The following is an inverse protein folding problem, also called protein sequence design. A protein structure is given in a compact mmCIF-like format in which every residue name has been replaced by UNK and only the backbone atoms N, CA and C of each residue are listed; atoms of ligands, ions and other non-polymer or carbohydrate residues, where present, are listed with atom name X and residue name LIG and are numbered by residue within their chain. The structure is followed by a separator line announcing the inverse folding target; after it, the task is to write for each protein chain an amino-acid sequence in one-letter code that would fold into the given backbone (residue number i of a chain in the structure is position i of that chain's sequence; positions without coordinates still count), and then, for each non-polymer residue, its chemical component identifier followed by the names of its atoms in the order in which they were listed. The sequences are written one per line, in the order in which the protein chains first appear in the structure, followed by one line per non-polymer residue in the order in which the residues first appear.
data_IF_980713603940
#
_entry.id   IF_980713603940
#
_cell.length_a   1.000
_cell.length_b   1.000
_cell.length_c   1.000
_cell.angle_alpha   90.00
_cell.angle_beta   90.00
_cell.angle_gamma   90.00
#
_symmetry.space_group_name_H-M   'P 1'
#
loop_
_entity.id
_entity.type
_entity.pdbx_description
1 polymer ?
#
# COMPACT_ATOMS: atom_id res chain seq x y z
N UNK A 1 0.40 28.27 -38.47
CA UNK A 1 0.92 27.04 -38.62
C UNK A 1 1.83 27.03 -36.89
N UNK A 2 1.29 26.28 -36.15
CA UNK A 2 1.43 25.73 -34.19
C UNK A 2 2.37 24.39 -34.80
N UNK A 3 3.74 24.93 -34.28
CA UNK A 3 4.64 23.31 -34.19
C UNK A 3 4.60 22.66 -32.65
N UNK A 4 3.65 22.32 -32.30
CA UNK A 4 3.63 21.31 -31.28
C UNK A 4 5.15 20.49 -31.16
N UNK A 5 5.58 20.91 -30.45
CA UNK A 5 7.20 19.86 -29.93
C UNK A 5 6.55 18.85 -28.54
N UNK A 6 6.18 17.66 -29.62
CA UNK A 6 6.09 16.49 -29.20
C UNK A 6 7.81 15.98 -27.96
N UNK A 7 7.78 16.66 -26.48
CA UNK A 7 8.50 15.62 -25.95
C UNK A 7 8.10 14.34 -25.24
N UNK A 8 9.04 13.69 -26.41
CA UNK A 8 8.79 12.28 -25.63
C UNK A 8 9.86 12.38 -25.01
N UNK A 9 9.27 11.98 -23.71
CA UNK A 9 9.42 11.50 -22.29
C UNK A 9 10.22 10.19 -22.32
N UNK A 10 11.72 9.85 -22.49
CA UNK A 10 12.33 8.85 -22.66
C UNK A 10 11.89 8.19 -21.12
N UNK A 11 11.73 6.69 -21.23
CA UNK A 11 11.38 6.28 -20.10
C UNK A 11 12.17 6.10 -18.35
N UNK A 12 12.75 6.68 -18.01
CA UNK A 12 14.11 6.54 -17.23
C UNK A 12 14.13 7.62 -15.79
N UNK A 13 12.93 8.06 -15.68
CA UNK A 13 12.81 9.14 -14.65
C UNK A 13 12.25 8.84 -13.58
N UNK A 14 11.21 7.88 -13.18
CA UNK A 14 10.29 7.65 -12.38
C UNK A 14 10.39 6.46 -11.50
N UNK A 15 11.62 6.43 -11.03
CA UNK A 15 12.03 5.40 -10.05
C UNK A 15 12.30 6.21 -9.06
N UNK A 16 12.02 6.82 -8.01
CA UNK A 16 11.93 7.29 -6.54
C UNK A 16 13.30 6.88 -6.15
N UNK A 17 14.77 6.43 -6.39
CA UNK A 17 15.80 6.24 -5.58
C UNK A 17 15.53 5.43 -3.89
N UNK A 18 15.28 5.12 -3.37
CA UNK A 18 15.48 4.57 -2.45
C UNK A 18 16.41 4.02 -1.46
N UNK A 19 17.13 4.57 -0.69
CA UNK A 19 18.01 4.53 0.20
C UNK A 19 17.72 3.86 1.45
N UNK A 20 17.91 2.59 1.59
CA UNK A 20 17.22 1.96 3.05
C UNK A 20 18.44 2.60 4.07
N UNK A 21 17.45 2.67 5.25
CA UNK A 21 17.66 2.86 6.55
C UNK A 21 17.81 1.88 7.72
N UNK A 22 16.96 1.01 8.00
CA UNK A 22 17.20 -0.26 8.51
C UNK A 22 16.08 -0.01 9.23
N UNK A 23 16.00 -1.14 10.17
CA UNK A 23 14.59 -1.63 11.16
C UNK A 23 14.14 0.08 11.67
N UNK A 24 12.64 0.06 11.87
CA UNK A 24 11.98 0.97 12.55
C UNK A 24 12.06 0.68 14.33
N UNK A 25 12.89 0.43 15.41
CA UNK A 25 13.08 -0.38 16.68
C UNK A 25 11.86 0.25 17.67
N UNK A 26 11.39 1.69 16.80
CA UNK A 26 10.82 2.51 17.80
C UNK A 26 8.92 1.56 17.28
N UNK A 27 8.89 0.82 16.28
CA UNK A 27 7.31 1.01 15.17
C UNK A 27 7.68 -0.84 15.77
N UNK A 28 8.34 -1.26 15.75
CA UNK A 28 8.41 -2.71 16.16
C UNK A 28 8.43 -3.15 17.20
N UNK A 29 7.68 -4.98 17.23
CA UNK A 29 7.99 -5.13 18.55
C UNK A 29 8.68 -6.81 18.73
N UNK A 30 7.99 -7.54 19.43
CA UNK A 30 8.39 -9.49 18.93
C UNK A 30 7.50 -10.13 18.55
N UNK A 31 6.59 -9.48 17.99
CA UNK A 31 5.31 -10.00 17.41
C UNK A 31 5.06 -9.45 15.70
N UNK A 32 4.47 -9.35 15.08
CA UNK A 32 4.60 -9.13 13.65
C UNK A 32 3.55 -7.49 13.47
N UNK A 33 4.45 -6.63 13.21
CA UNK A 33 4.38 -5.05 12.23
C UNK A 33 4.23 -5.23 11.10
N UNK A 34 3.11 -4.90 10.44
CA UNK A 34 2.62 -4.49 8.90
C UNK A 34 1.32 -3.19 8.95
N UNK A 35 1.44 -3.43 7.10
CA UNK A 35 0.61 -2.63 6.81
C UNK A 35 0.92 -1.07 7.35
N UNK A 36 1.72 -0.40 7.09
CA UNK A 36 1.62 1.03 7.59
C UNK A 36 1.08 1.74 6.43
N UNK A 37 0.13 3.17 7.08
CA UNK A 37 -0.20 3.86 6.18
C UNK A 37 -0.41 5.25 7.10
N UNK A 38 0.01 6.24 6.17
CA UNK A 38 -0.53 7.57 7.22
C UNK A 38 -2.10 8.03 6.99
N UNK A 39 -2.64 8.22 8.24
CA UNK A 39 -3.59 9.21 8.00
C UNK A 39 -3.12 10.48 8.30
N UNK A 40 -3.74 11.31 7.03
CA UNK A 40 -3.37 13.13 6.92
C UNK A 40 -4.66 13.37 7.89
N UNK A 41 -5.37 12.71 8.17
CA UNK A 41 -6.51 13.52 8.64
C UNK A 41 -6.26 13.28 10.71
N UNK A 42 -5.86 12.78 11.39
CA UNK A 42 -5.54 11.91 12.09
C UNK A 42 -3.95 12.45 12.45
N UNK A 43 -3.22 13.30 11.20
CA UNK A 43 -1.69 13.20 11.69
C UNK A 43 -0.88 12.21 12.04
N UNK A 44 -1.37 10.94 12.06
CA UNK A 44 -0.63 9.80 12.48
C UNK A 44 -0.40 8.92 11.76
N UNK A 45 0.36 7.81 11.80
CA UNK A 45 0.69 6.78 11.28
C UNK A 45 0.02 5.55 11.57
N UNK A 46 -0.72 4.89 10.83
CA UNK A 46 -1.84 3.33 11.71
C UNK A 46 -0.95 2.37 10.69
N UNK A 47 -0.69 1.50 12.16
CA UNK A 47 -0.07 -0.16 11.77
C UNK A 47 -0.67 -1.09 12.12
N UNK A 48 -0.88 -2.62 11.07
CA UNK A 48 -0.98 -3.66 11.91
C UNK A 48 -0.27 -4.28 12.72
N UNK A 49 -0.98 -4.97 13.73
CA UNK A 49 0.18 -5.34 14.58
C UNK A 49 -0.38 -6.40 15.68
N UNK A 50 0.38 -7.65 15.87
CA UNK A 50 -0.30 -8.59 16.68
C UNK A 50 0.56 -8.66 18.07
N UNK A 51 1.21 -7.89 18.05
CA UNK A 51 1.61 -7.40 19.86
C UNK A 51 0.88 -7.87 20.97
N UNK A 52 -0.35 -7.69 20.68
CA UNK A 52 -1.81 -7.94 21.86
C UNK A 52 -2.20 -9.36 22.19
N UNK A 53 -1.47 -10.31 20.63
CA UNK A 53 -1.75 -11.80 20.50
C UNK A 53 -2.61 -11.97 19.25
N UNK A 54 -3.05 -11.34 19.12
CA UNK A 54 -4.38 -10.87 17.73
C UNK A 54 -4.14 -9.56 16.99
N UNK A 55 -4.15 -9.84 15.75
CA UNK A 55 -3.91 -8.50 14.80
C UNK A 55 -5.12 -7.89 15.39
N UNK A 56 -4.46 -6.39 15.59
CA UNK A 56 -5.04 -5.15 16.04
C UNK A 56 -4.57 -4.33 15.43
N UNK A 57 -4.83 -2.51 14.90
CA UNK A 57 -4.83 -1.93 14.24
C UNK A 57 -4.33 -0.61 15.37
N UNK A 58 -3.11 -0.12 15.45
CA UNK A 58 -2.37 0.92 16.30
C UNK A 58 -2.56 2.50 15.51
N UNK A 59 -2.57 3.37 16.16
CA UNK A 59 -1.79 4.39 15.85
C UNK A 59 -0.59 5.31 16.20
N UNK A 60 0.46 5.43 15.65
CA UNK A 60 1.21 6.28 16.34
C UNK A 60 1.78 8.10 15.81
N UNK A 61 1.85 8.34 16.70
CA UNK A 61 2.01 9.97 16.69
C UNK A 61 3.30 10.07 16.02
N UNK A 62 3.45 10.89 14.92
CA UNK A 62 4.87 11.67 14.64
C UNK A 62 4.97 13.21 15.12
N UNK A 63 6.14 13.01 15.94
CA UNK A 63 6.96 14.23 16.72
C UNK A 63 7.99 14.68 15.82
N UNK A 64 7.65 15.03 14.39
CA UNK A 64 8.62 15.60 13.55
C UNK A 64 9.93 14.82 13.43
N UNK A 65 10.69 14.25 14.41
CA UNK A 65 11.67 13.61 14.80
C UNK A 65 11.88 12.52 15.12
N UNK A 66 10.94 12.14 15.39
CA UNK A 66 10.41 10.57 16.57
C UNK A 66 9.31 10.21 16.58
N UNK A 67 8.62 9.09 16.37
CA UNK A 67 7.37 7.89 16.49
C UNK A 67 7.44 7.76 17.80
N UNK A 68 6.11 8.11 17.99
CA UNK A 68 5.32 7.69 19.49
C UNK A 68 5.72 6.36 19.74
N UNK A 69 4.78 6.34 21.02
CA UNK A 69 4.63 4.58 21.03
C UNK A 69 3.06 4.12 20.58
N UNK A 70 2.97 3.09 19.85
CA UNK A 70 2.18 2.36 19.05
C UNK A 70 0.71 2.59 20.20
N UNK A 71 0.10 2.83 20.26
CA UNK A 71 -1.55 2.60 20.61
C UNK A 71 -2.43 2.39 19.86
N UNK A 72 -3.44 1.08 20.33
CA UNK A 72 -4.25 0.14 19.76
C UNK A 72 -5.74 1.55 19.74
N UNK A 73 -6.22 1.17 18.61
CA UNK A 73 -7.13 2.60 18.33
C UNK A 73 -8.42 1.92 18.86
N UNK A 74 -8.74 2.54 20.19
CA UNK A 74 -9.65 2.12 21.08
C UNK A 74 -11.09 1.82 20.64
N UNK A 75 -11.99 0.75 20.81
CA UNK A 75 -12.94 0.55 20.39
C UNK A 75 -13.48 0.09 19.00
N UNK A 76 -11.86 0.02 18.11
CA UNK A 76 -11.90 -0.47 16.78
C UNK A 76 -12.72 -1.91 16.39
N UNK A 77 -12.07 -2.75 17.57
CA UNK A 77 -11.69 -4.29 17.68
C UNK A 77 -12.76 -4.68 18.55
N UNK A 78 -13.31 -5.42 18.91
CA UNK A 78 -13.79 -6.59 19.41
C UNK A 78 -12.93 -7.32 19.55
N UNK A 79 -12.92 -7.85 21.52
CA UNK A 79 -11.86 -9.42 21.51
C UNK A 79 -12.36 -10.62 20.84
N UNK A 80 -11.16 -11.45 20.29
CA UNK A 80 -11.59 -12.78 19.20
C UNK A 80 -11.51 -11.70 18.00
N UNK A 81 -11.94 -10.55 17.39
CA UNK A 81 -11.76 -10.28 15.97
C UNK A 81 -10.35 -9.91 15.72
N UNK A 82 -9.67 -10.17 14.71
CA UNK A 82 -8.70 -9.88 14.31
C UNK A 82 -8.97 -8.30 13.00
N UNK A 83 -8.57 -7.59 12.72
CA UNK A 83 -8.59 -6.36 11.89
C UNK A 83 -7.24 -5.94 11.49
N UNK A 84 -7.12 -5.97 10.34
CA UNK A 84 -5.71 -5.46 9.69
C UNK A 84 -5.75 -4.92 8.63
N UNK A 85 -4.85 -4.50 7.98
CA UNK A 85 -4.63 -3.68 6.70
C UNK A 85 -5.52 -2.38 6.88
N UNK A 86 -5.64 -1.34 7.66
CA UNK A 86 -6.02 -0.20 8.10
C UNK A 86 -5.72 0.46 6.28
N UNK A 87 -6.64 1.34 5.61
CA UNK A 87 -6.81 2.48 4.66
C UNK A 87 -7.54 3.35 4.82
N UNK A 88 -7.21 4.83 5.50
CA UNK A 88 -8.06 5.67 5.73
C UNK A 88 -8.30 6.47 4.09
N UNK A 89 -9.82 7.37 4.27
CA UNK A 89 -9.82 7.85 2.85
C UNK A 89 -10.52 8.91 3.18
N UNK A 90 -10.33 10.26 2.27
CA UNK A 90 -10.57 11.73 2.68
C UNK A 90 -11.94 11.80 2.92
N UNK A 91 -13.05 11.04 3.06
CA UNK A 91 -13.97 11.32 3.68
C UNK A 91 -14.30 11.02 5.26
N UNK A 92 -13.52 10.55 5.69
CA UNK A 92 -13.41 10.10 6.93
C UNK A 92 -13.57 8.45 7.47
N UNK A 93 -13.68 7.60 6.79
CA UNK A 93 -13.82 6.76 6.46
C UNK A 93 -12.74 5.71 6.60
N UNK A 94 -12.74 4.69 7.39
CA UNK A 94 -11.53 3.33 7.60
C UNK A 94 -11.82 2.31 7.03
N UNK A 95 -11.18 1.67 5.78
CA UNK A 95 -11.22 0.42 5.17
C UNK A 95 -10.43 0.10 5.92
N UNK A 96 -10.68 -1.40 5.96
CA UNK A 96 -10.40 -2.70 6.88
C UNK A 96 -10.18 -3.86 6.20
N UNK A 97 -9.47 -5.08 6.53
CA UNK A 97 -9.38 -6.06 6.44
C UNK A 97 -10.01 -6.62 7.80
N UNK A 98 -11.28 -7.62 7.51
CA UNK A 98 -11.66 -8.34 8.67
C UNK A 98 -12.09 -9.59 8.33
N UNK A 99 -11.54 -10.50 9.04
CA UNK A 99 -11.73 -12.00 9.20
C UNK A 99 -13.07 -12.31 9.31
N UNK A 100 -13.84 -13.33 8.19
CA UNK A 100 -15.13 -14.02 8.16
C UNK A 100 -14.87 -15.34 8.16
N UNK A 101 -15.80 -16.28 8.35
CA UNK A 101 -15.75 -17.73 8.10
C UNK A 101 -16.80 -17.93 6.95
N UNK A 102 -16.47 -18.51 6.09
CA UNK A 102 -16.95 -18.86 4.92
C UNK A 102 -17.04 -20.14 5.45
N UNK A 103 -18.35 -20.67 4.32
CA UNK A 103 -18.45 -22.50 3.99
C UNK A 103 -17.11 -23.30 3.84
N UNK A 104 -16.26 -23.23 3.45
CA UNK A 104 -15.14 -24.15 3.06
C UNK A 104 -13.70 -23.60 4.21
N UNK A 105 -13.62 -22.66 4.50
CA UNK A 105 -12.42 -21.70 4.82
C UNK A 105 -12.83 -20.55 5.76
N UNK A 106 -11.91 -19.84 6.86
CA UNK A 106 -12.00 -18.35 6.67
C UNK A 106 -11.38 -17.45 5.67
N UNK A 107 -11.78 -16.70 5.41
CA UNK A 107 -11.07 -15.11 4.19
C UNK A 107 -11.03 -14.19 4.46
N UNK A 108 -10.60 -13.39 4.36
CA UNK A 108 -10.39 -11.92 4.61
C UNK A 108 -11.46 -11.43 4.05
N UNK A 109 -12.41 -9.90 4.32
CA UNK A 109 -12.85 -9.16 3.20
C UNK A 109 -12.88 -7.73 3.72
N UNK A 110 -13.01 -7.28 2.62
CA UNK A 110 -12.50 -5.55 3.08
C UNK A 110 -14.49 -4.91 3.26
N UNK A 111 -14.03 -4.09 4.36
CA UNK A 111 -15.20 -3.66 5.20
C UNK A 111 -14.62 -2.06 5.81
N UNK A 112 -15.55 -1.28 6.08
CA UNK A 112 -15.53 -0.06 6.39
C UNK A 112 -15.60 0.21 7.85
N UNK A 113 -15.29 1.19 8.60
CA UNK A 113 -15.80 1.62 9.52
C UNK A 113 -15.01 3.04 9.78
N UNK A 114 -16.57 4.14 10.67
CA UNK A 114 -16.07 5.57 10.88
C UNK A 114 -16.13 6.12 12.29
N UNK A 115 -15.57 6.95 13.05
CA UNK A 115 -15.70 6.93 14.22
C UNK A 115 -16.83 8.18 14.20
N UNK A 116 -17.67 7.88 14.88
CA UNK A 116 -18.68 8.55 15.63
C UNK A 116 -18.52 9.61 16.32
N UNK A 117 -19.17 10.80 16.73
CA UNK A 117 -19.21 12.03 17.48
C UNK A 117 -18.93 11.57 18.82
N UNK A 118 -19.85 10.62 19.12
CA UNK A 118 -19.83 10.28 20.96
C UNK A 118 -18.83 8.98 21.07
N UNK A 119 -17.32 9.32 19.91
CA UNK A 119 -16.59 8.10 20.03
C UNK A 119 -16.78 6.42 19.79
N UNK A 120 -18.43 6.44 19.19
CA UNK A 120 -17.93 4.91 18.85
C UNK A 120 -17.57 4.74 17.56
N UNK A 121 -17.66 3.64 17.10
CA UNK A 121 -17.54 3.13 15.83
C UNK A 121 -18.78 2.76 14.83
N UNK A 122 -18.79 3.23 13.44
CA UNK A 122 -20.36 2.98 12.78
C UNK A 122 -19.54 1.95 11.37
N UNK A 123 -20.11 0.88 11.75
CA UNK A 123 -19.92 -0.16 10.58
C UNK A 123 -20.59 -0.01 9.50
N UNK A 124 -19.66 -0.62 7.94
CA UNK A 124 -20.46 -0.59 7.16
C UNK A 124 -19.96 -1.65 6.04
N UNK A 125 -20.82 -2.58 5.91
CA UNK A 125 -20.16 -3.44 4.14
C UNK A 125 -20.16 -3.17 3.28
N UNK A 126 -19.44 -3.77 2.62
CA UNK A 126 -19.24 -3.34 0.97
C UNK A 126 -19.54 -4.09 -0.25
N UNK A 127 -20.94 -4.75 -0.21
CA UNK A 127 -21.65 -5.43 -1.08
C UNK A 127 -21.20 -5.54 -2.79
N UNK A 128 -21.38 -3.96 -3.30
CA UNK A 128 -20.46 -4.05 -4.45
C UNK A 128 -19.47 -4.62 -4.62
N UNK A 129 -17.97 -4.63 -3.46
CA UNK A 129 -17.01 -4.88 -4.04
C UNK A 129 -17.14 -6.40 -3.67
N UNK A 130 -17.88 -6.89 -3.50
CA UNK A 130 -18.02 -9.10 -2.93
C UNK A 130 -18.98 -9.86 -3.68
N UNK A 131 -19.92 -8.72 -5.00
CA UNK A 131 -20.55 -9.60 -5.80
C UNK A 131 -19.98 -10.16 -6.67
N UNK A 132 -21.00 -11.48 -6.33
CA UNK A 132 -19.99 -12.75 -7.78
C UNK A 132 -18.76 -13.42 -7.33
N UNK A 133 -18.44 -12.56 -5.68
CA UNK A 133 -17.08 -13.54 -5.24
C UNK A 133 -17.35 -13.37 -3.69
N UNK A 134 -18.55 -13.71 -2.76
CA UNK A 134 -18.61 -13.59 -1.30
C UNK A 134 -17.91 -14.39 -0.79
N UNK A 135 -17.30 -15.13 -1.13
CA UNK A 135 -16.15 -16.09 -0.34
C UNK A 135 -14.69 -16.11 -0.92
N UNK A 136 -14.47 -15.19 -1.88
CA UNK A 136 -13.17 -14.66 -2.25
C UNK A 136 -12.57 -13.96 -0.74
N UNK A 137 -10.87 -14.18 -1.15
CA UNK A 137 -10.44 -13.47 -0.53
C UNK A 137 -10.01 -12.43 -1.11
N UNK A 138 -10.61 -10.89 -0.27
CA UNK A 138 -10.66 -9.81 -0.71
C UNK A 138 -9.98 -8.74 0.33
N UNK A 139 -8.37 -8.38 0.17
CA UNK A 139 -7.96 -7.74 1.27
C UNK A 139 -6.76 -6.83 0.77
N UNK A 140 -6.20 -6.08 1.53
CA UNK A 140 -5.61 -4.99 1.18
C UNK A 140 -5.89 -3.89 0.84
N UNK A 141 -6.51 -3.20 1.10
CA UNK A 141 -7.41 -1.98 0.32
C UNK A 141 -6.51 -0.88 0.52
N UNK A 142 -6.65 -0.53 -0.35
CA UNK A 142 -5.79 1.31 -0.37
C UNK A 142 -6.82 2.07 -0.99
N UNK A 143 -6.82 3.63 -0.80
CA UNK A 143 -7.78 4.47 -1.54
C UNK A 143 -7.17 5.36 -1.72
N UNK A 144 -7.15 5.83 -3.19
CA UNK A 144 -6.54 7.20 -3.91
C UNK A 144 -6.69 8.45 -2.84
N UNK A 145 -5.43 9.25 -2.39
CA UNK A 145 -5.80 9.96 -1.93
C UNK A 145 -6.75 11.32 -2.60
N UNK A 146 -7.53 11.22 -3.65
CA UNK A 146 -8.65 12.15 -4.29
C UNK A 146 -9.61 11.37 -3.64
N UNK A 147 -10.04 10.06 -3.13
CA UNK A 147 -11.21 9.04 -2.57
C UNK A 147 -12.15 8.56 -4.09
N UNK A 148 -11.37 8.57 -5.00
CA UNK A 148 -11.96 8.51 -5.93
C UNK A 148 -11.38 6.96 -6.24
N UNK A 149 -10.80 6.23 -6.36
CA UNK A 149 -10.51 5.09 -6.20
C UNK A 149 -10.38 3.97 -5.25
N UNK A 150 -10.44 2.90 -5.17
CA UNK A 150 -10.25 1.94 -4.68
C UNK A 150 -9.72 0.39 -4.69
N UNK A 151 -8.33 0.21 -4.89
CA UNK A 151 -7.45 -0.93 -4.96
C UNK A 151 -6.97 -2.02 -3.94
N UNK A 152 -7.83 -3.37 -4.42
CA UNK A 152 -7.26 -4.54 -3.41
C UNK A 152 -7.06 -5.41 -3.50
N UNK A 153 -6.28 -6.23 -3.15
CA UNK A 153 -6.40 -7.67 -3.86
C UNK A 153 -7.15 -8.70 -3.06
N UNK A 154 -7.20 -9.65 -4.68
CA UNK A 154 -8.49 -10.29 -4.27
C UNK A 154 -7.84 -11.94 -5.19
N UNK A 155 -8.01 -13.12 -4.92
CA UNK A 155 -8.55 -14.17 -5.48
C UNK A 155 -9.87 -14.76 -6.12
N UNK A 156 -10.93 -13.72 -6.54
CA UNK A 156 -12.11 -13.94 -7.11
C UNK A 156 -11.70 -14.36 -8.15
N UNK A 157 -12.87 -15.21 -9.30
CA UNK A 157 -13.16 -15.24 -10.36
C UNK A 157 -12.39 -14.12 -11.42
N UNK A 158 -11.67 -14.54 -12.43
CA UNK A 158 -11.38 -13.97 -13.65
C UNK A 158 -10.27 -13.51 -13.27
N UNK A 159 -9.35 -13.36 -12.31
CA UNK A 159 -7.74 -13.10 -12.42
C UNK A 159 -6.89 -13.99 -13.05
N UNK A 160 -5.60 -13.05 -13.20
CA UNK A 160 -4.74 -13.88 -14.14
C UNK A 160 -3.88 -14.99 -13.25
N UNK A 161 -3.76 -14.75 -11.68
CA UNK A 161 -2.60 -15.74 -10.84
C UNK A 161 -3.48 -16.09 -9.74
N UNK A 162 -3.09 -16.11 -8.52
CA UNK A 162 -3.02 -16.73 -7.41
C UNK A 162 -4.30 -15.04 -6.77
N UNK A 163 -3.99 -13.95 -6.19
CA UNK A 163 -4.08 -12.98 -5.76
C UNK A 163 -3.81 -12.01 -6.94
N UNK A 164 -5.13 -11.20 -7.02
CA UNK A 164 -4.94 -10.33 -8.13
C UNK A 164 -4.85 -8.70 -7.71
N UNK A 165 -4.58 -7.53 -8.12
CA UNK A 165 -5.00 -6.22 -7.87
C UNK A 165 -6.44 -6.16 -8.76
N UNK A 166 -7.34 -5.33 -8.06
CA UNK A 166 -8.30 -4.98 -8.06
C UNK A 166 -8.88 -3.46 -8.04
N UNK A 167 -9.58 -2.36 -9.01
CA UNK A 167 -9.80 -1.40 -8.90
C UNK A 167 -11.01 -1.17 -9.22
N UNK A 168 -12.00 -0.70 -7.95
CA UNK A 168 -13.16 0.16 -8.27
C UNK A 168 -13.25 1.33 -8.04
N UNK A 169 -14.32 1.85 -8.94
CA UNK A 169 -14.01 3.55 -8.96
C UNK A 169 -15.22 4.06 -8.50
N UNK A 170 -15.18 5.04 -7.44
CA UNK A 170 -16.00 6.03 -6.63
C UNK A 170 -17.43 6.41 -7.66
N UNK A 171 -18.56 6.15 -7.77
CA UNK A 171 -19.45 6.73 -8.73
C UNK A 171 -20.28 8.09 -7.50
N UNK A 172 -21.30 8.41 -8.50
CA UNK A 172 -21.93 10.11 -7.99
C UNK A 172 -22.46 9.91 -7.20
N UNK A 173 -22.53 8.66 -7.26
CA UNK A 173 -23.78 8.02 -5.45
C UNK A 173 -23.03 8.19 -4.49
N UNK A 174 -22.04 7.92 -4.32
CA UNK A 174 -20.79 7.50 -3.02
C UNK A 174 -20.68 6.25 -3.02
N UNK A 175 -20.89 5.58 -3.67
CA UNK A 175 -21.06 3.97 -3.94
C UNK A 175 -19.65 3.45 -4.55
N UNK A 176 -19.26 2.50 -4.18
CA UNK A 176 -18.15 2.17 -5.07
C UNK A 176 -18.35 1.11 -6.67
N UNK A 177 -18.07 1.53 -7.43
CA UNK A 177 -18.70 0.53 -8.84
C UNK A 177 -18.16 -0.75 -8.88
N UNK A 178 -18.19 -1.90 -9.59
CA UNK A 178 -18.02 -2.69 -10.07
C UNK A 178 -16.49 -3.12 -9.99
N UNK A 179 -15.93 -4.29 -9.33
CA UNK A 179 -14.19 -4.08 -9.67
C UNK A 179 -13.68 -4.44 -10.51
N UNK A 180 -12.70 -3.86 -11.24
CA UNK A 180 -11.80 -4.64 -12.36
C UNK A 180 -10.69 -5.13 -12.63
N UNK A 181 -10.57 -6.00 -12.87
CA UNK A 181 -9.31 -6.46 -12.73
C UNK A 181 -7.56 -5.77 -13.73
N UNK A 182 -7.17 -5.32 -12.85
CA UNK A 182 -5.62 -4.73 -13.20
C UNK A 182 -4.96 -5.52 -13.73
N UNK A 183 -5.48 -5.86 -14.88
CA UNK A 183 -4.32 -7.26 -16.02
C UNK A 183 -2.78 -6.79 -16.28
N UNK A 184 -2.61 -5.51 -16.28
CA UNK A 184 -1.61 -4.97 -16.84
C UNK A 184 -0.34 -4.98 -15.69
N UNK A 185 -0.94 -5.15 -14.17
CA UNK A 185 -0.60 -4.75 -13.39
C UNK A 185 -0.32 -5.82 -12.61
N UNK A 186 -0.64 -7.21 -13.00
CA UNK A 186 -1.15 -8.60 -12.22
C UNK A 186 0.03 -9.79 -13.26
N UNK A 187 0.18 -10.82 -12.38
CA UNK A 187 0.89 -11.91 -13.41
C UNK A 187 0.42 -13.57 -12.61
N UNK A 188 1.24 -14.37 -13.03
CA UNK A 188 0.57 -16.03 -12.38
C UNK A 188 1.08 -15.75 -11.39
N UNK A 189 1.21 -14.83 -10.37
CA UNK A 189 1.66 -15.38 -9.20
C UNK A 189 0.44 -14.45 -8.38
N UNK A 190 0.78 -14.11 -6.94
CA UNK A 190 0.65 -13.21 -6.09
C UNK A 190 0.34 -11.58 -6.05
N UNK A 191 -0.22 -10.76 -6.31
CA UNK A 191 0.11 -9.30 -5.99
C UNK A 191 -0.76 -8.98 -4.48
N UNK A 192 -0.09 -8.10 -3.56
CA UNK A 192 -0.40 -8.18 -2.62
C UNK A 192 -0.15 -6.65 -2.11
N UNK A 193 -0.53 -6.38 -0.88
CA UNK A 193 -0.03 -4.60 -0.26
C UNK A 193 -0.35 -3.50 -1.54
N UNK A 194 -1.13 -3.40 -2.21
CA UNK A 194 -1.46 -2.25 -3.00
C UNK A 194 -1.31 -0.99 -2.27
N UNK A 195 -0.60 0.09 -2.57
CA UNK A 195 -0.51 1.32 -2.13
C UNK A 195 -0.27 2.42 -2.82
N UNK A 196 -1.30 3.68 -2.60
CA UNK A 196 -1.34 4.45 -3.37
C UNK A 196 -0.24 5.72 -2.62
N UNK A 197 0.47 6.16 -3.57
CA UNK A 197 1.10 7.64 -2.86
C UNK A 197 0.87 9.16 -4.08
N UNK A 198 0.10 8.62 -4.82
CA UNK A 198 -0.57 9.80 -5.74
C UNK A 198 -1.86 9.26 -6.23
N UNK A 199 -2.99 9.95 -7.03
CA UNK A 199 -3.55 9.40 -7.78
C UNK A 199 -3.64 8.84 -8.80
N UNK A 200 -2.13 8.51 -9.35
CA UNK A 200 -1.44 8.46 -10.37
C UNK A 200 -0.04 7.05 -10.02
N UNK A 201 -0.16 7.09 -8.64
CA UNK A 201 1.28 6.21 -8.70
C UNK A 201 0.91 5.54 -7.61
N UNK A 202 1.03 3.55 -7.76
CA UNK A 202 0.44 2.58 -7.16
C UNK A 202 1.79 1.94 -6.76
N UNK A 203 2.10 1.35 -5.43
CA UNK A 203 3.22 0.37 -5.29
C UNK A 203 2.69 -0.62 -4.56
N UNK A 204 3.22 -1.82 -4.92
CA UNK A 204 2.65 -3.38 -4.47
C UNK A 204 3.80 -4.49 -4.05
N UNK A 205 3.38 -5.62 -3.21
CA UNK A 205 4.48 -6.44 -3.84
C UNK A 205 3.61 -7.60 -4.76
N UNK A 206 4.74 -8.68 -5.16
CA UNK A 206 4.30 -9.51 -6.22
C UNK A 206 5.49 -10.66 -5.81
N UNK A 207 5.06 -11.93 -6.32
CA UNK A 207 5.67 -13.36 -6.71
C UNK A 207 5.86 -13.94 -7.56
N UNK A 208 5.12 -12.85 -8.65
CA UNK A 208 5.34 -13.45 -10.32
C UNK A 208 5.66 -12.35 -11.41
N UNK A 209 6.24 -11.56 -10.91
CA UNK A 209 7.29 -10.44 -11.62
C UNK A 209 8.41 -10.87 -12.05
N UNK A 210 8.70 -12.01 -11.08
CA UNK A 210 10.15 -11.93 -10.77
C UNK A 210 10.72 -11.09 -9.75
N UNK A 211 12.24 -11.16 -9.05
CA UNK A 211 12.32 -10.56 -8.68
C UNK A 211 13.95 -11.39 -7.53
N UNK A 212 14.25 -10.62 -6.46
CA UNK A 212 14.96 -11.09 -5.55
C UNK A 212 14.89 -12.61 -4.61
N UNK A 213 13.07 -11.93 -4.67
CA UNK A 213 12.85 -12.85 -3.14
C UNK A 213 12.11 -13.83 -3.69
N UNK A 214 10.88 -13.74 -2.38
CA UNK A 214 9.24 -14.14 -2.72
C UNK A 214 8.41 -13.26 -3.29
N UNK A 215 8.25 -12.31 -2.59
CA UNK A 215 7.62 -11.07 -2.75
C UNK A 215 8.47 -9.76 -2.67
N UNK A 216 8.30 -9.65 -3.79
CA UNK A 216 9.00 -7.83 -4.44
C UNK A 216 8.29 -6.68 -4.30
N UNK A 217 8.86 -5.96 -4.24
CA UNK A 217 8.09 -4.47 -4.04
C UNK A 217 8.29 -3.85 -5.65
N UNK A 218 7.08 -3.46 -6.10
CA UNK A 218 7.16 -3.07 -7.62
C UNK A 218 5.88 -1.49 -7.23
N UNK A 219 6.32 -0.36 -8.20
CA UNK A 219 5.52 0.59 -8.82
C UNK A 219 5.15 0.68 -10.30
N UNK A 220 3.83 0.88 -10.49
CA UNK A 220 3.38 1.39 -11.60
C UNK A 220 2.77 2.52 -11.29
N UNK A 221 3.34 3.62 -12.66
CA UNK A 221 2.66 4.91 -12.86
C UNK A 221 0.80 5.26 -13.98
N UNK A 222 0.12 5.36 -13.47
CA UNK A 222 -1.22 5.57 -14.04
C UNK A 222 -0.74 6.97 -15.49
N UNK A 223 -1.52 6.71 -16.54
CA UNK A 223 -1.68 7.41 -17.70
C UNK A 223 -2.43 8.29 -17.51
N UNK A 224 -2.20 9.55 -18.02
CA UNK A 224 -3.46 10.52 -18.57
C UNK A 224 -4.66 9.67 -19.23
N UNK A 225 -4.23 8.66 -19.90
CA UNK A 225 -5.19 8.03 -20.87
C UNK A 225 -6.00 6.81 -19.96
N UNK A 226 -5.80 6.65 -18.47
CA UNK A 226 -6.14 5.71 -17.35
C UNK A 226 -5.25 4.21 -17.57
N UNK A 227 -4.69 4.46 -18.87
CA UNK A 227 -3.73 3.24 -18.73
C UNK A 227 -2.73 3.03 -17.39
N UNK A 228 -2.32 1.96 -17.35
CA UNK A 228 -1.07 1.77 -16.21
C UNK A 228 0.38 1.29 -16.79
N UNK A 229 0.96 1.63 -16.57
CA UNK A 229 2.39 1.20 -16.83
C UNK A 229 2.84 0.13 -16.56
N UNK A 230 3.76 -0.62 -17.33
CA UNK A 230 4.13 -1.97 -16.50
C UNK A 230 4.81 -1.60 -15.35
N UNK A 231 4.66 -2.87 -14.91
CA UNK A 231 5.30 -2.38 -13.25
C UNK A 231 6.90 -2.34 -13.34
N UNK A 232 7.41 -1.78 -12.52
CA UNK A 232 9.05 -1.34 -12.44
C UNK A 232 9.43 -1.78 -10.60
N UNK A 233 10.04 -2.42 -10.54
CA UNK A 233 10.85 -3.59 -9.58
C UNK A 233 11.20 -1.94 -8.75
N UNK A 234 11.32 -2.45 -7.11
CA UNK A 234 12.38 -1.07 -6.39
C UNK A 234 13.35 -1.88 -5.86
N UNK A 235 13.83 -2.23 -7.29
CA UNK A 235 15.70 -3.06 -6.81
C UNK A 235 16.79 -2.50 -6.03
N UNK A 236 16.15 -1.61 -5.45
CA UNK A 236 17.31 -0.70 -4.17
C UNK A 236 16.33 -1.34 -2.94
N UNK A 237 15.49 -1.47 -2.33
CA UNK A 237 14.82 -1.97 -1.47
C UNK A 237 14.50 -3.49 -1.10
N UNK A 238 14.73 -4.38 -2.65
CA UNK A 238 14.70 -5.47 -2.86
C UNK A 238 15.49 -6.18 -2.13
N UNK A 239 15.28 -7.67 -1.96
CA UNK A 239 16.09 -8.44 -1.36
C UNK A 239 15.92 -10.29 -1.68
N UNK A 240 16.98 -10.88 -1.51
CA UNK A 240 16.50 -12.32 -0.91
C UNK A 240 15.30 -12.71 -0.34
N UNK A 241 14.91 -11.97 0.42
CA UNK A 241 13.47 -11.91 1.52
C UNK A 241 12.45 -11.32 1.05
N UNK A 242 11.20 -11.58 1.93
CA UNK A 242 9.54 -10.87 1.43
C UNK A 242 9.87 -9.31 1.67
N UNK A 243 9.35 -8.92 0.50
CA UNK A 243 9.12 -6.97 1.03
C UNK A 243 7.50 -6.82 0.48
N UNK A 244 6.98 -6.37 1.63
CA UNK A 244 5.75 -6.30 1.17
C UNK A 244 5.15 -4.67 2.19
N UNK A 245 4.16 -4.17 1.98
CA UNK A 245 3.35 -3.16 2.88
C UNK A 245 3.82 -1.58 2.63
N UNK A 246 4.80 -1.24 1.07
CA UNK A 246 5.07 0.10 1.29
C UNK A 246 3.91 0.75 1.33
N UNK A 247 4.45 2.23 2.03
CA UNK A 247 3.87 3.39 2.13
C UNK A 247 5.11 4.55 2.31
N UNK A 248 4.55 5.66 1.72
CA UNK A 248 4.99 6.14 1.65
C UNK A 248 4.73 7.73 2.26
N UNK A 249 5.42 8.51 3.34
CA UNK A 249 5.07 9.71 4.25
C UNK A 249 4.74 10.87 3.74
N UNK A 250 4.44 12.16 3.88
CA UNK A 250 3.82 13.16 3.24
C UNK A 250 4.88 14.23 3.08
N UNK A 251 5.74 14.03 4.72
CA UNK A 251 6.68 14.47 5.03
C UNK A 251 8.12 14.63 3.54
N UNK A 252 7.91 13.99 2.64
CA UNK A 252 8.50 14.29 1.47
C UNK A 252 10.07 13.42 1.16
N UNK A 253 10.38 13.02 2.45
CA UNK A 253 11.40 11.74 2.00
C UNK A 253 11.89 10.01 3.06
N UNK A 254 10.47 10.05 3.52
CA UNK A 254 10.83 8.77 4.34
C UNK A 254 9.39 7.91 3.98
N UNK A 255 9.80 6.45 3.51
CA UNK A 255 8.48 5.35 3.05
C UNK A 255 9.19 4.59 3.93
N UNK A 256 7.70 3.98 4.95
CA UNK A 256 8.07 2.72 5.39
C UNK A 256 8.06 1.40 4.55
N UNK A 257 8.19 0.36 5.02
CA UNK A 257 8.01 -1.27 4.42
C UNK A 257 8.53 -2.27 5.07
N UNK A 258 7.36 -3.51 5.20
CA UNK A 258 7.51 -4.45 5.66
C UNK A 258 8.84 -5.32 4.88
N UNK A 259 9.56 -5.82 5.84
CA UNK A 259 10.56 -7.20 5.37
C UNK A 259 10.54 -8.77 6.12
N UNK A 260 10.59 -9.41 5.43
CA UNK A 260 10.82 -10.72 6.56
C UNK A 260 11.23 -11.49 5.68
N UNK A 261 11.90 -13.00 6.67
CA UNK A 261 12.31 -14.03 5.82
C UNK A 261 11.31 -15.05 6.05
N UNK A 262 10.68 -16.10 4.91
CA UNK A 262 9.97 -17.01 5.40
C UNK A 262 10.17 -17.53 6.26
N UNK A 263 9.01 -17.47 7.38
CA UNK A 263 8.49 -18.11 8.65
C UNK A 263 8.73 -16.91 9.52
N UNK A 264 9.67 -15.95 9.66
CA UNK A 264 9.79 -15.16 10.52
C UNK A 264 9.05 -13.94 10.45
N UNK A 265 9.53 -12.98 11.61
CA UNK A 265 8.12 -12.14 12.17
C UNK A 265 8.11 -11.03 10.98
N UNK A 266 6.94 -10.41 10.78
CA UNK A 266 6.50 -9.00 9.98
C UNK A 266 7.60 -7.93 10.59
N UNK A 267 8.65 -7.23 10.18
CA UNK A 267 9.19 -6.21 10.43
C UNK A 267 8.99 -4.67 10.05
N UNK A 268 9.01 -3.62 10.55
CA UNK A 268 8.79 -2.49 9.47
C UNK A 268 10.40 -2.00 9.39
N UNK A 269 10.46 -1.92 8.11
CA UNK A 269 11.64 -1.21 7.65
C UNK A 269 11.70 0.37 6.94
N UNK A 270 12.62 1.33 7.28
CA UNK A 270 12.22 2.73 6.73
C UNK A 270 13.36 2.77 5.26
N UNK A 271 12.83 3.83 4.53
CA UNK A 271 13.86 3.98 3.64
C UNK A 271 13.85 5.00 2.92
N UNK A 272 14.74 6.07 2.90
CA UNK A 272 14.49 7.09 2.90
C UNK A 272 14.60 7.83 1.00
N UNK A 273 14.27 8.96 0.55
CA UNK A 273 14.35 9.17 -1.10
C UNK A 273 16.22 9.53 -1.56
N UNK A 274 16.60 8.63 -2.03
CA UNK A 274 18.17 9.19 -2.30
C UNK A 274 18.50 10.62 -2.67
N UNK A 275 19.36 11.11 -2.17
CA UNK A 275 19.73 12.56 -2.88
C UNK A 275 19.89 12.44 -4.84
N UNK A 276 19.13 13.54 -4.78
CA UNK A 276 19.50 13.59 -6.58
C UNK A 276 21.05 13.66 -6.71
N UNK A 277 21.62 12.99 -7.52
CA UNK A 277 22.70 12.64 -8.04
C UNK A 277 23.07 13.95 -8.39
N UNK A 278 23.97 15.10 -7.19
CA UNK A 278 24.08 16.19 -7.56
C UNK A 278 25.33 16.05 -9.06
N UNK A 279 24.85 16.65 -9.99
CA UNK A 279 24.90 17.13 -11.57
C UNK A 279 26.49 17.07 -11.45
N UNK A 280 27.53 16.34 -11.47
CA UNK A 280 28.78 16.55 -11.43
C UNK A 280 29.24 17.94 -12.51
N UNK A 281 30.42 18.68 -11.74
CA UNK A 281 30.42 19.60 -12.91
C UNK A 281 31.63 19.35 -13.92
N UNK A 282 30.98 19.71 -15.35
CA UNK A 282 31.52 19.06 -16.68
C UNK A 282 32.81 19.26 -16.23
N UNK A 283 33.87 18.66 -16.47
CA UNK A 283 35.30 18.55 -16.36
C UNK A 283 35.38 19.58 -17.56
N UNK A 284 36.01 20.85 -17.10
CA UNK A 284 36.57 22.01 -17.84
C UNK A 284 37.77 21.20 -18.39
N UNK A 285 37.63 20.58 -19.95
CA UNK A 285 38.59 20.45 -20.66
C UNK A 285 39.00 21.70 -20.90
N UNK A 286 40.74 21.54 -20.39
CA UNK A 286 41.43 23.06 -20.88
C UNK A 286 41.51 23.50 -21.98
N UNK A 287 41.68 24.08 -22.63
CA UNK A 287 41.47 24.56 -24.66
C UNK A 287 43.23 23.70 -24.81
N UNK A 288 42.81 23.25 -26.33
CA UNK A 288 43.96 22.87 -26.63
C UNK A 288 44.93 23.84 -27.50
N UNK A 289 45.90 23.63 -27.37
CA UNK A 289 46.86 24.70 -28.20
C UNK A 289 47.77 23.56 -28.89
#
# INVERSE_FOLDING_TARGET
MRWVLGLLLSAGWLAAQWCEHGQVAELNSAADEFAPVWDPAGRQLLLSSTRSGESRIYAVVWHDTSWGSPQELPGLALTGHHLSYAAPSPDGWLYLCRYRQGRRQAYLHVVRARRSRDSSWEWQELPELHRGAEEAFSAHPTISPDGSMLVFASDRPGGEGGTDLWIAFRQADGHWGEPENLRSLNSPGNEITPRFASPDTLYFASDGHGGAGGYDLFVSVRRWDGTWQPPEPLVELNTPMDESDFCSLPFGELALFVRARAGERLKLYAARRCPAASDSPLQSAPPQR
#
